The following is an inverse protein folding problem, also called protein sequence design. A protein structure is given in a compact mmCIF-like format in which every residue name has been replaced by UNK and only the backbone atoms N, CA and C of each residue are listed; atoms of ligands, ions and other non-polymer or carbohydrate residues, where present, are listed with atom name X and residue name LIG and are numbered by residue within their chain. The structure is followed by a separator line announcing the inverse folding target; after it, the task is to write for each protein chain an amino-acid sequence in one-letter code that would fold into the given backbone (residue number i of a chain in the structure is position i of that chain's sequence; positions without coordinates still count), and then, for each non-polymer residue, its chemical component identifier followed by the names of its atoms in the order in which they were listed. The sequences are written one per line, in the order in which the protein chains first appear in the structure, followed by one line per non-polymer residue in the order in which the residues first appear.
data_IF_406425525587
#
_entry.id   IF_406425525587
#
_cell.length_a   1.000
_cell.length_b   1.000
_cell.length_c   1.000
_cell.angle_alpha   90.00
_cell.angle_beta   90.00
_cell.angle_gamma   90.00
#
_symmetry.space_group_name_H-M   'P 1'
#
loop_
_entity.id
_entity.type
_entity.pdbx_description
1 polymer ?
#
# COMPACT_ATOMS: atom_id res chain seq x y z
N UNK A 1 -10.14 16.49 -11.47
CA UNK A 1 -11.41 16.08 -11.01
C UNK A 1 -11.11 14.41 -10.87
N UNK A 2 -11.88 13.27 -10.19
CA UNK A 2 -11.88 12.26 -10.45
C UNK A 2 -11.71 11.33 -11.86
N UNK A 3 -10.64 10.52 -12.18
CA UNK A 3 -11.20 10.10 -13.76
C UNK A 3 -11.56 8.81 -13.25
N UNK A 4 -12.82 8.60 -13.42
CA UNK A 4 -14.05 7.14 -13.14
C UNK A 4 -13.47 6.21 -14.54
N UNK A 5 -13.20 6.62 -15.74
CA UNK A 5 -13.05 6.10 -17.12
C UNK A 5 -11.85 6.31 -17.78
N UNK A 6 -11.47 5.38 -18.41
CA UNK A 6 -10.35 5.79 -19.51
C UNK A 6 -10.20 7.03 -20.54
N UNK A 7 -11.80 7.18 -20.94
CA UNK A 7 -11.94 7.88 -21.92
C UNK A 7 -13.22 8.96 -21.41
N UNK A 8 -13.52 9.89 -22.61
CA UNK A 8 -14.56 11.19 -22.41
C UNK A 8 -13.76 12.23 -22.01
N UNK A 9 -14.49 13.58 -22.52
CA UNK A 9 -14.26 14.82 -22.22
C UNK A 9 -13.23 15.32 -20.74
N UNK A 10 -13.65 14.16 -19.68
CA UNK A 10 -13.87 14.35 -18.48
C UNK A 10 -13.28 13.48 -17.73
N UNK A 11 -13.22 12.17 -18.44
CA UNK A 11 -12.35 10.58 -17.77
C UNK A 11 -13.92 10.39 -16.82
N UNK A 12 -14.82 10.44 -17.51
CA UNK A 12 -16.58 9.18 -16.67
C UNK A 12 -16.36 11.00 -15.44
N UNK A 13 -15.89 11.70 -14.94
CA UNK A 13 -16.55 12.61 -14.27
C UNK A 13 -17.74 13.20 -14.25
N UNK A 14 -17.84 13.33 -15.40
CA UNK A 14 -19.76 14.36 -15.92
C UNK A 14 -19.58 14.69 -17.01
N UNK A 15 -21.26 14.40 -17.67
CA UNK A 15 -21.43 14.80 -19.47
C UNK A 15 -21.02 16.48 -19.64
N UNK A 16 -20.85 17.05 -18.68
CA UNK A 16 -20.66 18.74 -19.13
C UNK A 16 -19.26 18.65 -18.85
N UNK A 17 -17.97 17.49 -19.24
CA UNK A 17 -16.67 18.14 -18.68
C UNK A 17 -16.41 18.23 -17.26
N UNK A 18 -15.47 18.86 -17.20
CA UNK A 18 -14.91 19.35 -15.74
C UNK A 18 -14.54 20.99 -15.78
N UNK A 19 -14.56 21.41 -14.73
CA UNK A 19 -14.36 22.60 -14.57
C UNK A 19 -12.56 22.88 -14.51
N UNK A 20 -12.14 22.27 -13.81
CA UNK A 20 -10.72 21.67 -14.04
C UNK A 20 -10.22 21.18 -15.00
N UNK A 21 -9.29 21.41 -15.94
CA UNK A 21 -8.64 20.72 -17.05
C UNK A 21 -8.21 19.42 -16.49
N UNK A 22 -8.46 17.89 -16.80
CA UNK A 22 -7.87 16.82 -16.52
C UNK A 22 -6.39 16.65 -17.32
N UNK A 23 -4.98 16.61 -16.35
CA UNK A 23 -3.94 15.77 -17.70
C UNK A 23 -4.34 15.11 -18.55
N UNK A 24 -3.25 15.08 -19.58
CA UNK A 24 -3.45 14.15 -20.84
C UNK A 24 -2.96 12.61 -20.26
N UNK A 25 -3.89 11.47 -20.73
CA UNK A 25 -3.48 9.73 -20.14
C UNK A 25 -3.71 10.21 -18.72
N UNK A 26 -4.55 10.91 -17.59
CA UNK A 26 -5.25 10.57 -16.67
C UNK A 26 -6.36 9.25 -16.69
N UNK A 27 -7.02 8.90 -17.49
CA UNK A 27 -7.86 7.95 -18.10
C UNK A 27 -7.13 6.55 -17.38
N UNK A 28 -5.70 6.10 -17.79
CA UNK A 28 -5.13 4.92 -17.55
C UNK A 28 -4.87 5.57 -15.66
N UNK A 29 -5.22 6.45 -15.47
CA UNK A 29 -4.92 6.21 -13.66
C UNK A 29 -6.56 6.13 -13.27
N UNK A 30 -7.52 6.22 -14.21
CA UNK A 30 -8.96 5.71 -13.57
C UNK A 30 -9.27 4.61 -12.95
N UNK A 31 -10.47 4.71 -12.42
CA UNK A 31 -10.87 3.62 -11.26
C UNK A 31 -11.38 2.52 -12.11
N UNK A 32 -11.74 2.72 -13.81
CA UNK A 32 -11.98 1.82 -14.46
C UNK A 32 -10.65 0.90 -15.08
N UNK A 33 -9.36 1.74 -15.25
CA UNK A 33 -8.26 1.19 -15.43
C UNK A 33 -7.41 0.12 -14.58
N UNK A 34 -7.77 0.73 -13.25
CA UNK A 34 -7.21 -0.29 -11.96
C UNK A 34 -8.25 -1.05 -11.25
N UNK A 35 -9.35 -1.47 -12.08
CA UNK A 35 -10.44 -1.95 -11.10
C UNK A 35 -9.64 -3.73 -11.88
N UNK A 36 -10.21 -4.33 -10.35
CA UNK A 36 -9.48 -5.77 -10.97
C UNK A 36 -8.09 -6.13 -11.67
N UNK A 37 -7.17 -4.71 -11.73
CA UNK A 37 -5.59 -4.99 -12.32
C UNK A 37 -4.98 -5.18 -10.82
N UNK A 38 -4.10 -6.68 -10.92
CA UNK A 38 -3.09 -6.86 -9.97
C UNK A 38 -1.78 -5.70 -10.03
N UNK A 39 -1.79 -5.33 -8.52
CA UNK A 39 -0.40 -4.43 -8.15
C UNK A 39 -1.02 -3.38 -8.62
N UNK A 40 -2.27 -2.91 -8.72
CA UNK A 40 -3.06 -1.06 -9.03
C UNK A 40 -3.30 -0.70 -7.70
N UNK A 41 -2.64 0.69 -7.52
CA UNK A 41 -3.17 1.46 -6.36
C UNK A 41 -4.20 1.02 -5.79
N UNK A 42 -5.44 1.22 -6.83
CA UNK A 42 -6.97 0.48 -5.99
C UNK A 42 -7.05 -0.67 -5.23
N UNK A 43 -6.80 -1.79 -6.48
CA UNK A 43 -6.76 -3.07 -5.09
C UNK A 43 -5.87 -3.18 -4.48
N UNK A 44 -4.73 -2.42 -4.23
CA UNK A 44 -3.61 -2.70 -2.67
C UNK A 44 -4.29 -1.68 -2.04
N UNK A 45 -5.41 -0.86 -2.17
CA UNK A 45 -5.67 0.19 -0.58
C UNK A 45 -6.77 -0.85 -0.59
N UNK A 46 -8.18 -1.75 -1.91
CA UNK A 46 -8.53 -2.60 -1.31
C UNK A 46 -8.80 -3.50 -0.57
N UNK A 47 -7.72 -4.53 -0.66
CA UNK A 47 -6.83 -5.25 -0.20
C UNK A 47 -6.71 -4.78 1.40
N UNK A 48 -5.79 -3.65 1.49
CA UNK A 48 -5.78 -2.77 2.65
C UNK A 48 -6.66 -2.83 3.86
N UNK A 49 -7.82 -2.59 2.91
CA UNK A 49 -9.31 -2.15 3.81
C UNK A 49 -9.78 -4.10 4.31
N UNK A 50 -9.40 -4.67 3.03
CA UNK A 50 -9.85 -5.86 4.01
C UNK A 50 -9.37 -6.80 4.91
N UNK A 51 -7.81 -6.48 4.88
CA UNK A 51 -6.87 -6.86 6.06
C UNK A 51 -7.11 -6.42 7.23
N UNK A 52 -7.25 -5.09 7.26
CA UNK A 52 -8.07 -4.25 8.57
C UNK A 52 -9.02 -4.71 8.77
N UNK A 53 -10.47 -5.22 8.34
CA UNK A 53 -11.39 -5.73 8.63
C UNK A 53 -10.78 -7.11 9.10
N UNK A 54 -10.37 -7.85 9.00
CA UNK A 54 -10.21 -8.95 9.40
C UNK A 54 -8.62 -9.28 10.42
N UNK A 55 -8.47 -8.43 10.87
CA UNK A 55 -6.96 -8.69 11.80
C UNK A 55 -7.81 -7.25 12.94
N UNK A 56 -7.76 -8.30 13.95
CA UNK A 56 -7.85 -7.63 15.37
C UNK A 56 -6.83 -6.30 15.97
N UNK A 57 -5.67 -6.41 15.58
CA UNK A 57 -5.06 -5.52 16.01
C UNK A 57 -4.86 -4.13 15.09
N UNK A 58 -5.12 -4.12 13.98
CA UNK A 58 -5.36 -3.52 12.94
C UNK A 58 -6.95 -1.95 13.57
N UNK A 59 -7.75 -2.80 14.55
CA UNK A 59 -8.65 -2.01 14.85
C UNK A 59 -8.43 -0.75 16.47
N UNK A 60 -9.21 -0.79 16.82
CA UNK A 60 -9.40 0.35 17.77
C UNK A 60 -7.97 -0.66 18.68
N UNK A 61 -6.61 -0.21 19.07
CA UNK A 61 -6.37 -1.01 20.29
C UNK A 61 -5.09 0.22 20.85
N UNK A 62 -5.06 -0.36 22.23
CA UNK A 62 -4.28 0.92 23.22
C UNK A 62 -2.60 0.96 22.89
N UNK A 63 -1.83 0.17 22.15
CA UNK A 63 -0.54 0.87 22.24
C UNK A 63 0.15 0.21 21.35
N UNK A 64 0.83 0.96 20.50
CA UNK A 64 1.76 0.86 19.70
C UNK A 64 3.61 0.82 20.15
N UNK A 65 4.38 -0.64 19.88
CA UNK A 65 5.55 -0.49 19.76
C UNK A 65 6.22 0.13 19.36
N UNK A 66 7.46 0.76 18.90
CA UNK A 66 8.39 1.09 17.58
C UNK A 66 9.91 0.31 17.93
N UNK A 67 9.65 -0.71 16.72
CA UNK A 67 10.60 -1.30 16.21
C UNK A 67 12.22 -0.53 16.20
N UNK A 68 13.25 -1.49 16.76
CA UNK A 68 14.43 -0.73 15.56
C UNK A 68 14.51 -1.10 14.12
N UNK A 69 14.89 0.04 13.47
CA UNK A 69 14.98 0.04 11.87
C UNK A 69 16.13 0.62 11.58
N UNK A 70 16.98 0.85 10.19
CA UNK A 70 17.77 1.81 9.52
C UNK A 70 17.37 2.83 9.56
N UNK A 71 17.71 4.18 9.49
CA UNK A 71 17.78 5.41 9.08
C UNK A 71 16.60 5.25 8.00
N UNK A 72 15.70 6.36 8.07
CA UNK A 72 14.11 6.28 7.16
C UNK A 72 13.23 5.32 7.17
N UNK A 73 13.73 4.36 7.96
CA UNK A 73 12.41 3.22 7.54
C UNK A 73 11.71 3.36 9.05
N UNK A 74 10.05 3.37 9.05
CA UNK A 74 9.56 3.41 10.06
C UNK A 74 8.85 1.88 10.52
N UNK A 75 9.01 1.62 11.54
CA UNK A 75 8.74 0.00 12.24
C UNK A 75 7.71 -0.53 13.01
N UNK A 76 7.04 -0.56 13.23
CA UNK A 76 6.25 -0.58 14.41
C UNK A 76 5.10 -1.82 14.41
N UNK A 77 5.22 -2.39 16.18
CA UNK A 77 4.05 -3.16 16.36
C UNK A 77 2.80 -3.49 16.98
N UNK A 78 1.75 -3.39 16.36
CA UNK A 78 0.81 -3.43 17.45
C UNK A 78 0.08 -5.37 17.79
N UNK A 79 -0.11 -5.63 18.82
CA UNK A 79 0.12 -6.87 18.99
C UNK A 79 0.89 -8.07 18.00
N UNK A 80 0.11 -8.88 17.36
CA UNK A 80 0.88 -9.66 16.62
C UNK A 80 1.18 -9.07 15.18
N UNK A 81 0.57 -7.85 15.04
CA UNK A 81 0.60 -6.78 13.61
C UNK A 81 2.12 -6.18 13.88
N UNK A 82 2.84 -6.28 12.42
CA UNK A 82 3.89 -5.62 12.53
C UNK A 82 3.88 -4.88 10.92
N UNK A 83 4.36 -3.49 10.95
CA UNK A 83 4.23 -2.39 9.58
C UNK A 83 5.85 -2.25 9.54
N UNK A 84 6.21 -2.79 8.66
CA UNK A 84 7.80 -1.62 7.73
C UNK A 84 7.10 -0.80 6.68
N UNK A 85 7.67 0.21 6.76
CA UNK A 85 7.65 1.51 5.51
C UNK A 85 8.75 1.61 5.16
N UNK A 86 9.31 1.10 4.18
CA UNK A 86 10.88 1.85 3.86
C UNK A 86 10.89 3.12 3.06
N UNK A 87 11.15 4.45 3.62
CA UNK A 87 10.54 5.69 3.00
C UNK A 87 12.18 6.07 2.47
N UNK A 88 12.96 5.87 1.98
CA UNK A 88 13.87 5.40 1.61
C UNK A 88 14.24 5.35 0.34
N UNK A 89 15.35 5.86 -0.71
CA UNK A 89 15.47 5.69 -2.05
C UNK A 89 16.29 4.24 -2.36
N UNK A 90 16.49 3.48 -1.63
CA UNK A 90 17.32 1.96 -1.60
C UNK A 90 16.84 1.00 -0.58
N UNK A 91 17.03 0.33 -1.41
CA UNK A 91 16.75 -1.66 -0.73
C UNK A 91 17.40 -1.50 0.89
N UNK A 92 16.30 -1.93 1.80
CA UNK A 92 16.74 -2.27 3.19
C UNK A 92 16.58 -3.65 3.73
N UNK A 93 17.64 -4.17 4.46
CA UNK A 93 17.40 -5.41 4.78
C UNK A 93 16.56 -5.21 6.34
N UNK A 94 15.69 -6.09 6.48
CA UNK A 94 14.98 -5.98 7.94
C UNK A 94 14.98 -7.11 8.66
N UNK A 95 14.54 -7.42 9.80
CA UNK A 95 13.91 -8.88 10.00
C UNK A 95 12.75 -9.59 9.39
N UNK A 96 12.68 -10.48 8.94
CA UNK A 96 10.98 -11.24 8.24
C UNK A 96 10.48 -11.42 9.86
N UNK A 97 9.24 -10.83 9.88
CA UNK A 97 8.16 -10.42 10.87
C UNK A 97 7.31 -11.90 11.19
N UNK A 98 7.18 -12.40 9.82
CA UNK A 98 6.54 -13.70 10.28
C UNK A 98 5.59 -13.87 9.15
N UNK A 99 4.13 -14.42 8.80
CA UNK A 99 3.60 -14.10 7.20
C UNK A 99 3.19 -12.82 6.92
N UNK A 100 3.54 -12.27 5.72
CA UNK A 100 3.24 -11.25 4.81
C UNK A 100 1.64 -11.34 4.84
N UNK A 101 1.21 -9.81 5.04
CA UNK A 101 -0.56 -9.96 4.99
C UNK A 101 -0.87 -9.18 3.74
N UNK A 102 0.40 -8.17 3.56
CA UNK A 102 0.08 -7.07 2.41
C UNK A 102 1.84 -6.57 1.79
N UNK A 103 2.07 -6.40 0.75
CA UNK A 103 3.25 -5.36 0.78
C UNK A 103 2.83 -4.23 -0.83
N UNK A 104 3.52 -3.23 -0.57
CA UNK A 104 3.15 -2.45 -1.57
C UNK A 104 3.88 -2.67 -3.12
N UNK A 105 4.68 -3.51 -2.97
CA UNK A 105 5.87 -3.56 -3.73
C UNK A 105 6.29 -5.24 -3.78
N UNK A 106 7.26 -5.94 -4.53
CA UNK A 106 7.42 -7.14 -4.23
C UNK A 106 8.89 -7.00 -2.98
N UNK A 107 8.71 -7.69 -2.51
CA UNK A 107 9.23 -8.26 -1.47
C UNK A 107 10.65 -9.68 -1.11
N UNK A 108 11.50 -9.69 -0.89
CA UNK A 108 12.30 -11.08 -1.05
C UNK A 108 12.64 -11.78 0.74
N UNK A 109 11.93 -13.05 0.95
CA UNK A 109 12.82 -13.33 2.16
C UNK A 109 13.50 -14.32 2.08
N UNK A 110 14.53 -13.94 3.02
CA UNK A 110 16.22 -14.94 2.95
C UNK A 110 16.86 -15.28 4.08
N UNK A 111 16.66 -16.37 5.20
CA UNK A 111 17.54 -16.44 6.28
C UNK A 111 17.26 -15.61 7.63
N UNK A 112 15.81 -15.09 7.69
CA UNK A 112 15.25 -14.75 8.21
C UNK A 112 15.16 -13.08 8.65
N UNK A 113 15.41 -13.23 7.11
CA UNK A 113 15.40 -11.41 6.86
C UNK A 113 14.39 -11.28 5.72
N UNK A 114 14.29 -9.82 5.58
CA UNK A 114 13.46 -9.69 4.12
C UNK A 114 13.76 -8.10 4.25
N UNK A 115 14.19 -8.51 2.62
CA UNK A 115 14.46 -7.20 1.65
C UNK A 115 13.18 -6.31 1.61
N UNK A 116 13.16 -5.23 1.35
CA UNK A 116 12.40 -3.91 1.52
C UNK A 116 12.75 -3.44 0.24
N UNK A 117 11.91 -3.02 -0.57
CA UNK A 117 12.89 -2.03 -1.85
C UNK A 117 12.39 -0.80 -1.58
N UNK A 118 12.66 0.23 -2.14
CA UNK A 118 12.66 1.76 -1.74
C UNK A 118 11.12 2.14 -1.73
N UNK A 119 10.66 2.85 -1.43
CA UNK A 119 9.56 3.21 -1.25
C UNK A 119 7.82 1.95 -1.01
N UNK A 120 8.56 1.30 -0.23
CA UNK A 120 7.86 0.36 -0.21
C UNK A 120 7.55 -0.07 1.44
N UNK A 121 6.05 -0.27 1.74
CA UNK A 121 5.36 -0.69 2.88
C UNK A 121 4.82 -2.22 2.95
N UNK A 122 5.13 -2.93 4.05
CA UNK A 122 4.90 -4.16 4.02
C UNK A 122 4.14 -4.77 5.35
N UNK A 123 3.69 -5.59 5.65
CA UNK A 123 2.49 -5.73 6.59
C UNK A 123 2.57 -7.12 7.27
N UNK A 124 3.19 -7.87 7.79
CA UNK A 124 3.48 -8.63 8.51
C UNK A 124 2.10 -9.38 9.46
N UNK A 125 1.71 -10.32 9.80
CA UNK A 125 1.20 -11.03 11.11
C UNK A 125 2.27 -12.04 11.41
N UNK A 126 3.05 -12.05 12.91
CA UNK A 126 3.56 -12.70 13.71
C UNK A 126 2.87 -13.68 14.18
N UNK A 127 3.16 -15.51 13.71
CA UNK A 127 2.52 -16.83 14.49
C UNK A 127 2.18 -16.53 15.51
#
# INVERSE_FOLDING_TARGET
PIPWTREGSSYGFGDGGSWLPQPAGWGELSVEAQTGEPGSTLELYREALAVRRSTADLGAGEAVEWLRAPEGVVAFRRGDFVCVANTTGESVAVPAHGRVLLASGEITEAAGEAKVPADTTVWWTRA
#
